data_IF_114357062083
#
_entry.id   IF_114357062083
#
_cell.length_a   1.000
_cell.length_b   1.000
_cell.length_c   1.000
_cell.angle_alpha   90.00
_cell.angle_beta   90.00
_cell.angle_gamma   90.00
#
_symmetry.space_group_name_H-M   'P 1'
#
loop_
_entity.id
_entity.type
_entity.pdbx_description
1 polymer ?
#
# COMPACT_ATOMS: atom_id res chain seq x y z
N UNK A 1 -67.31 -22.05 0.55
CA UNK A 1 -67.37 -21.48 2.19
C UNK A 1 -66.34 -21.05 2.51
N UNK A 2 -65.42 -19.97 2.90
CA UNK A 2 -66.51 -18.33 3.12
C UNK A 2 -65.22 -17.45 3.68
N UNK A 3 -65.72 -16.60 3.02
CA UNK A 3 -65.52 -15.14 3.54
C UNK A 3 -64.31 -14.41 3.51
N UNK A 4 -64.05 -13.07 3.23
CA UNK A 4 -62.74 -11.92 2.97
C UNK A 4 -62.46 -11.20 4.15
N UNK A 5 -61.61 -10.37 4.24
CA UNK A 5 -60.55 -10.04 5.06
C UNK A 5 -60.97 -8.72 6.36
N UNK A 6 -59.90 -9.31 7.30
CA UNK A 6 -59.70 -8.36 8.30
C UNK A 6 -58.69 -7.80 8.24
N UNK A 7 -58.14 -6.35 8.40
CA UNK A 7 -56.91 -5.65 9.17
C UNK A 7 -57.44 -5.37 10.06
N UNK A 8 -55.70 -5.67 10.86
CA UNK A 8 -55.49 -5.72 12.15
C UNK A 8 -54.62 -4.19 12.50
N UNK A 9 -55.05 -3.01 12.67
CA UNK A 9 -54.44 -1.86 13.53
C UNK A 9 -53.75 -2.17 14.91
N UNK A 10 -52.80 -2.63 14.76
CA UNK A 10 -51.81 -2.53 16.17
C UNK A 10 -51.75 -1.40 16.57
N UNK A 11 -51.73 -0.96 17.93
CA UNK A 11 -51.57 0.25 18.74
C UNK A 11 -50.23 0.35 19.31
N UNK A 12 -49.42 1.03 19.66
CA UNK A 12 -48.21 1.07 19.92
C UNK A 12 -47.99 0.73 21.03
N UNK A 13 -48.13 -0.13 21.83
CA UNK A 13 -47.26 -0.58 23.11
C UNK A 13 -47.20 -2.21 23.63
N UNK A 14 -46.75 -2.89 22.65
CA UNK A 14 -46.16 -3.86 22.69
C UNK A 14 -44.98 -4.61 22.16
N UNK A 15 -43.72 -4.01 21.81
CA UNK A 15 -42.82 -4.61 20.86
C UNK A 15 -41.60 -4.71 22.33
N UNK A 16 -41.47 -6.35 22.45
CA UNK A 16 -40.29 -6.52 23.21
C UNK A 16 -38.71 -6.14 22.79
N UNK A 17 -38.39 -5.45 23.60
CA UNK A 17 -37.25 -4.76 23.10
C UNK A 17 -36.14 -5.92 23.01
N UNK A 18 -34.73 -6.04 21.78
CA UNK A 18 -34.41 -7.02 21.23
C UNK A 18 -33.34 -6.90 22.43
N UNK A 19 -33.16 -7.91 23.10
CA UNK A 19 -32.12 -8.26 24.40
C UNK A 19 -30.74 -8.71 23.10
N UNK A 20 -29.75 -7.24 22.97
CA UNK A 20 -28.51 -7.43 22.27
C UNK A 20 -27.66 -7.77 23.33
N UNK A 21 -27.57 -8.69 23.96
CA UNK A 21 -26.07 -9.21 25.14
C UNK A 21 -24.76 -8.76 24.29
N UNK A 22 -24.45 -7.02 24.76
CA UNK A 22 -23.15 -6.79 24.84
C UNK A 22 -22.46 -6.86 25.76
N UNK A 23 -21.51 -7.23 25.53
CA UNK A 23 -20.52 -7.78 26.25
C UNK A 23 -19.75 -5.99 27.17
N UNK A 24 -19.38 -5.41 27.98
CA UNK A 24 -18.65 -4.64 28.39
C UNK A 24 -17.43 -3.67 27.78
N UNK A 25 -16.71 -4.54 26.60
CA UNK A 25 -15.46 -4.13 25.79
C UNK A 25 -16.37 -3.02 24.76
N UNK A 26 -17.60 -3.53 24.32
CA UNK A 26 -18.20 -3.12 23.06
C UNK A 26 -18.71 -1.87 23.92
N UNK A 27 -19.79 -2.01 24.35
CA UNK A 27 -20.02 -0.55 24.89
C UNK A 27 -19.07 0.28 25.24
N UNK A 28 -17.91 0.18 25.77
CA UNK A 28 -17.12 1.35 25.93
C UNK A 28 -16.31 1.82 24.58
N UNK A 29 -16.35 1.02 23.57
CA UNK A 29 -16.04 1.07 22.21
C UNK A 29 -16.73 2.27 21.45
N UNK A 30 -18.06 1.86 21.73
CA UNK A 30 -19.21 2.57 21.06
C UNK A 30 -19.22 4.11 22.06
N UNK A 31 -19.03 3.75 23.18
CA UNK A 31 -19.59 5.42 24.30
C UNK A 31 -18.26 6.15 23.85
N UNK A 32 -17.34 5.64 23.33
CA UNK A 32 -15.71 6.75 22.84
C UNK A 32 -15.56 7.84 21.55
N UNK A 33 -16.47 6.93 20.90
CA UNK A 33 -17.05 7.77 19.41
C UNK A 33 -18.44 8.21 19.46
N UNK A 34 -19.10 8.65 20.68
CA UNK A 34 -20.45 9.33 21.04
C UNK A 34 -20.09 10.81 20.34
N UNK A 35 -19.60 11.44 19.04
CA UNK A 35 -19.42 12.96 19.46
C UNK A 35 -20.50 13.39 19.27
N UNK A 36 -21.10 14.26 20.14
CA UNK A 36 -22.09 14.98 20.03
C UNK A 36 -22.49 15.77 19.01
N UNK A 37 -23.53 15.05 18.23
CA UNK A 37 -24.10 15.64 17.01
C UNK A 37 -24.47 17.57 16.93
N UNK A 38 -23.21 18.23 16.38
CA UNK A 38 -23.35 19.55 16.02
C UNK A 38 -24.56 19.59 15.03
N UNK A 39 -25.75 20.59 15.80
CA UNK A 39 -26.79 20.14 14.97
C UNK A 39 -25.66 21.53 13.67
N UNK A 40 -25.80 21.04 12.32
CA UNK A 40 -25.36 21.16 11.14
C UNK A 40 -26.95 21.63 10.62
N UNK A 41 -26.46 23.34 10.21
CA UNK A 41 -28.07 23.31 9.26
C UNK A 41 -27.81 22.18 8.34
N UNK A 42 -28.90 21.78 7.60
CA UNK A 42 -29.12 20.91 6.81
C UNK A 42 -29.01 21.78 5.62
N UNK A 43 -27.69 21.63 5.28
CA UNK A 43 -26.95 21.65 3.37
C UNK A 43 -27.97 21.36 2.66
N UNK A 44 -28.44 21.86 2.02
CA UNK A 44 -29.53 21.42 0.84
C UNK A 44 -28.88 20.88 -0.29
N UNK A 45 -28.08 20.08 -0.32
CA UNK A 45 -27.23 19.12 -1.16
C UNK A 45 -28.22 17.54 -1.29
N UNK A 46 -28.60 17.64 -2.52
CA UNK A 46 -29.26 16.40 -2.96
C UNK A 46 -28.86 15.31 -2.52
N UNK A 47 -29.46 14.63 -1.25
CA UNK A 47 -29.35 13.28 -1.14
C UNK A 47 -28.72 12.38 -2.30
N UNK A 48 -29.17 12.80 -3.03
CA UNK A 48 -28.85 11.86 -4.79
C UNK A 48 -27.01 12.13 -5.13
N UNK A 49 -26.89 13.35 -4.93
CA UNK A 49 -25.81 13.69 -5.17
C UNK A 49 -24.76 13.25 -4.20
N UNK A 50 -24.74 12.94 -2.76
CA UNK A 50 -24.05 12.32 -1.61
C UNK A 50 -24.35 11.31 -1.93
N UNK A 51 -25.13 10.83 -2.23
CA UNK A 51 -25.09 9.15 -2.13
C UNK A 51 -24.06 8.62 -3.17
N UNK A 52 -24.40 9.21 -4.61
CA UNK A 52 -23.52 9.07 -5.93
C UNK A 52 -21.84 9.01 -4.91
N UNK A 53 -21.40 10.14 -4.41
CA UNK A 53 -20.35 10.62 -4.20
C UNK A 53 -20.00 9.11 -2.65
N UNK A 54 -20.82 9.07 -1.96
CA UNK A 54 -20.10 7.68 -0.91
C UNK A 54 -19.95 6.54 -2.13
N UNK A 55 -20.84 6.17 -2.86
CA UNK A 55 -20.50 5.08 -3.58
C UNK A 55 -19.38 5.27 -4.90
N UNK A 56 -18.98 6.49 -5.11
CA UNK A 56 -18.07 6.64 -6.04
C UNK A 56 -16.65 6.69 -4.68
N UNK A 57 -16.88 6.34 -3.35
CA UNK A 57 -15.45 6.27 -2.23
C UNK A 57 -15.87 5.11 -1.70
N UNK A 58 -16.77 4.51 -2.81
CA UNK A 58 -16.65 2.89 -2.55
C UNK A 58 -17.82 2.10 -1.34
N UNK A 59 -17.95 3.59 -0.76
CA UNK A 59 -19.16 3.54 1.00
C UNK A 59 -20.67 3.67 0.46
N UNK A 60 -21.09 2.35 1.15
CA UNK A 60 -22.58 2.07 1.24
C UNK A 60 -23.16 3.16 1.80
N UNK A 61 -24.00 4.02 1.71
CA UNK A 61 -24.62 4.66 2.64
C UNK A 61 -25.62 4.11 3.80
N UNK A 62 -25.43 4.10 4.84
CA UNK A 62 -26.20 3.35 5.94
C UNK A 62 -27.54 3.96 6.01
N UNK A 63 -27.88 2.90 5.25
CA UNK A 63 -29.49 2.66 5.18
C UNK A 63 -30.82 2.52 6.29
N UNK A 64 -31.06 3.72 6.09
CA UNK A 64 -32.38 3.79 7.38
C UNK A 64 -33.22 3.10 7.22
N UNK A 65 -33.95 1.87 7.52
CA UNK A 65 -34.97 1.22 6.72
C UNK A 65 -36.51 1.69 6.59
N UNK A 66 -36.71 2.60 5.85
CA UNK A 66 -37.83 2.67 5.88
C UNK A 66 -38.91 2.47 4.53
N UNK A 67 -39.33 1.52 5.85
CA UNK A 67 -41.08 0.15 4.87
C UNK A 67 -41.36 1.20 3.53
N UNK A 68 -41.45 2.42 3.45
CA UNK A 68 -42.09 2.90 2.21
C UNK A 68 -41.22 3.00 0.76
N UNK A 69 -40.11 2.67 1.02
CA UNK A 69 -39.36 2.51 -0.38
C UNK A 69 -39.35 0.85 -0.71
N UNK A 70 -40.23 1.09 -1.88
CA UNK A 70 -39.64 -0.05 -2.32
C UNK A 70 -38.63 -0.90 -2.29
N UNK A 71 -38.72 -2.16 -2.25
CA UNK A 71 -37.40 -2.77 -2.70
C UNK A 71 -37.04 -3.25 -3.78
N UNK A 72 -35.95 -2.06 -4.48
CA UNK A 72 -35.71 -2.44 -5.77
C UNK A 72 -34.55 -3.52 -5.77
N UNK A 73 -34.76 -4.91 -5.57
CA UNK A 73 -33.79 -6.14 -5.63
C UNK A 73 -32.63 -6.49 -6.50
N UNK A 74 -33.19 -5.79 -7.93
CA UNK A 74 -32.03 -6.15 -9.22
C UNK A 74 -31.15 -4.69 -8.96
N UNK A 75 -31.16 -3.47 -8.38
CA UNK A 75 -30.49 -2.39 -7.98
C UNK A 75 -29.99 -2.56 -7.20
N UNK A 76 -30.11 -3.63 -6.09
CA UNK A 76 -29.02 -3.82 -5.54
C UNK A 76 -28.18 -4.70 -5.48
N UNK A 77 -28.49 -5.46 -6.41
CA UNK A 77 -26.92 -6.58 -6.91
C UNK A 77 -26.10 -5.73 -7.69
N UNK A 78 -26.85 -5.03 -8.89
CA UNK A 78 -26.21 -4.22 -9.71
C UNK A 78 -25.22 -3.23 -8.98
N UNK A 79 -25.54 -2.61 -7.82
CA UNK A 79 -25.14 -1.52 -6.85
C UNK A 79 -24.23 -2.06 -6.26
N UNK A 80 -24.00 -4.02 -5.91
CA UNK A 80 -23.15 -4.52 -4.63
C UNK A 80 -22.43 -5.02 -6.10
N UNK A 81 -22.34 -5.69 -7.20
CA UNK A 81 -21.38 -5.88 -8.00
C UNK A 81 -20.48 -4.42 -8.94
N UNK A 82 -20.84 -3.67 -9.06
CA UNK A 82 -20.30 -2.10 -8.92
C UNK A 82 -19.31 -2.29 -7.96
N UNK A 83 -19.33 -1.94 -6.54
CA UNK A 83 -18.64 -1.71 -5.40
C UNK A 83 -17.89 -2.76 -5.24
N UNK A 84 -18.36 -4.09 -5.47
CA UNK A 84 -17.13 -5.01 -5.49
C UNK A 84 -15.93 -4.94 -6.81
N UNK A 85 -16.26 -4.42 -7.79
CA UNK A 85 -15.45 -4.30 -8.60
C UNK A 85 -14.60 -3.16 -8.49
N UNK A 86 -15.15 -2.27 -8.11
CA UNK A 86 -14.21 -0.98 -7.43
C UNK A 86 -13.76 -0.86 -6.54
N UNK A 87 -13.45 -2.04 -5.42
CA UNK A 87 -13.08 -2.57 -4.59
C UNK A 87 -11.32 -3.43 -5.00
N UNK A 88 -11.69 -4.17 -6.16
CA UNK A 88 -10.87 -4.97 -6.84
C UNK A 88 -10.06 -4.44 -7.22
N UNK A 89 -9.92 -3.26 -8.02
CA UNK A 89 -9.30 -2.07 -8.84
C UNK A 89 -8.48 -0.90 -7.58
N UNK A 90 -8.89 -0.70 -6.55
CA UNK A 90 -8.58 -0.02 -5.64
C UNK A 90 -7.51 -0.75 -4.80
N UNK A 91 -7.71 -1.72 -4.41
CA UNK A 91 -6.50 -2.80 -4.01
C UNK A 91 -5.59 -3.30 -4.79
N UNK A 92 -6.07 -3.60 -6.43
CA UNK A 92 -4.93 -3.76 -6.87
C UNK A 92 -3.68 -2.28 -7.42
N UNK A 93 -4.46 -1.27 -7.31
CA UNK A 93 -3.71 -0.29 -7.35
C UNK A 93 -2.94 0.07 -6.03
N UNK A 94 -3.40 0.27 -5.35
CA UNK A 94 -2.81 0.42 -3.88
C UNK A 94 -1.60 -0.71 -3.75
N UNK A 95 -2.06 -2.00 -3.80
CA UNK A 95 -0.60 -3.70 -3.72
C UNK A 95 0.34 -2.93 -4.65
N UNK A 96 0.03 -2.29 -6.35
CA UNK A 96 0.40 -2.18 -7.24
C UNK A 96 1.65 -0.95 -6.73
N UNK A 97 1.34 -0.14 -6.16
CA UNK A 97 1.68 1.46 -5.58
C UNK A 97 2.68 0.73 -4.67
N UNK A 98 2.21 -0.14 -3.93
CA UNK A 98 2.78 -0.29 -2.61
C UNK A 98 4.70 -1.09 -2.80
N UNK A 99 4.33 -2.01 -3.87
CA UNK A 99 5.23 -2.97 -4.35
C UNK A 99 6.52 -1.26 -5.07
N UNK A 100 5.68 -0.48 -6.18
CA UNK A 100 7.10 0.62 -6.19
C UNK A 100 7.24 1.28 -5.09
N UNK A 101 7.06 1.45 -4.21
CA UNK A 101 7.27 2.53 -2.99
C UNK A 101 8.30 1.48 -2.26
N UNK A 102 7.92 0.12 -2.54
CA UNK A 102 9.24 -0.93 -1.00
C UNK A 102 10.60 -0.98 -2.27
N UNK A 103 10.26 -0.74 -3.46
CA UNK A 103 11.59 -1.52 -3.85
C UNK A 103 12.39 -0.22 -4.40
N UNK A 104 13.80 -0.07 -3.78
CA UNK A 104 14.66 0.80 -4.61
C UNK A 104 15.10 0.51 -5.89
N UNK A 105 14.70 1.14 -6.38
CA UNK A 105 15.17 1.40 -8.24
C UNK A 105 16.37 1.65 -8.17
N UNK A 106 17.58 0.64 -8.38
CA UNK A 106 19.10 0.41 -8.51
C UNK A 106 19.25 0.40 -10.13
N UNK A 107 20.11 1.00 -10.25
CA UNK A 107 20.70 1.24 -11.44
C UNK A 107 20.80 0.18 -12.48
N UNK A 108 21.06 -0.52 -13.61
CA UNK A 108 21.40 -1.67 -14.22
C UNK A 108 23.07 -2.43 -13.87
N UNK A 109 23.56 -3.33 -12.84
CA UNK A 109 24.39 -3.79 -12.57
C UNK A 109 25.51 -3.85 -13.44
N UNK A 110 26.62 -3.69 -13.60
CA UNK A 110 27.68 -3.75 -13.99
C UNK A 110 28.79 -4.99 -14.79
N UNK A 111 27.84 -5.43 -15.87
CA UNK A 111 28.12 -7.07 -16.08
C UNK A 111 29.35 -6.69 -17.08
N UNK A 112 30.03 -5.71 -17.79
CA UNK A 112 30.62 -5.86 -18.96
C UNK A 112 31.87 -4.81 -18.58
N UNK A 113 33.07 -5.49 -18.84
CA UNK A 113 34.09 -3.79 -18.97
C UNK A 113 34.34 -2.92 -19.45
N UNK A 114 33.35 -2.03 -20.27
CA UNK A 114 32.48 -0.98 -20.47
C UNK A 114 31.49 -0.47 -20.01
N UNK A 115 30.72 -1.60 -19.29
CA UNK A 115 29.89 -0.73 -18.18
C UNK A 115 30.57 -0.64 -16.94
N UNK A 116 32.02 -1.30 -16.84
CA UNK A 116 33.11 -0.89 -15.35
C UNK A 116 32.96 0.94 -15.74
N UNK A 117 33.64 1.11 -17.20
CA UNK A 117 34.21 1.85 -17.48
C UNK A 117 33.83 3.17 -18.01
N UNK A 118 32.11 3.10 -18.55
CA UNK A 118 31.66 4.12 -18.60
C UNK A 118 31.00 5.01 -17.09
N UNK A 119 31.16 4.30 -16.08
CA UNK A 119 30.88 4.40 -14.93
C UNK A 119 31.50 5.27 -13.91
N UNK A 120 32.86 5.08 -14.60
CA UNK A 120 34.17 5.48 -13.04
C UNK A 120 33.79 5.32 -11.76
N UNK A 121 33.81 3.91 -11.62
CA UNK A 121 33.20 3.58 -10.19
C UNK A 121 34.41 3.57 -9.38
N UNK A 122 34.86 4.36 -8.29
CA UNK A 122 35.74 4.07 -7.32
C UNK A 122 35.84 3.12 -6.76
N UNK A 123 36.41 1.87 -6.25
CA UNK A 123 36.60 0.45 -5.87
C UNK A 123 37.96 0.19 -5.15
N UNK A 124 38.09 -0.58 -4.27
CA UNK A 124 39.26 -0.85 -3.06
C UNK A 124 39.19 -2.38 -3.14
N UNK A 125 40.48 -2.63 -2.84
CA UNK A 125 40.92 -4.07 -2.59
C UNK A 125 41.76 -3.82 -1.34
N UNK A 126 42.20 -5.10 -1.06
CA UNK A 126 43.40 -5.37 0.36
C UNK A 126 44.89 -5.67 -0.34
N UNK A 127 44.73 -5.31 -1.48
CA UNK A 127 46.29 -5.73 -1.96
C UNK A 127 46.25 -5.60 -3.74
N UNK A 128 47.51 -5.01 -4.40
CA UNK A 128 47.73 -4.38 -5.53
C UNK A 128 47.40 -5.91 -6.07
N UNK A 129 47.66 -7.10 -5.81
CA UNK A 129 47.34 -8.36 -6.95
C UNK A 129 45.97 -8.36 -7.60
N UNK A 130 45.16 -7.14 -7.18
CA UNK A 130 43.84 -7.38 -8.01
C UNK A 130 43.77 -6.34 -9.45
N UNK A 131 44.48 -5.73 -9.03
CA UNK A 131 44.84 -4.69 -10.39
C UNK A 131 46.56 -5.85 -11.24
N UNK A 132 47.24 -6.75 -10.70
CA UNK A 132 48.28 -6.76 -11.32
C UNK A 132 48.13 -7.56 -12.91
N UNK A 133 47.27 -8.42 -12.92
CA UNK A 133 46.98 -9.03 -14.55
C UNK A 133 46.01 -8.09 -15.56
N UNK A 134 45.54 -7.06 -14.99
CA UNK A 134 45.20 -5.86 -15.94
C UNK A 134 45.86 -4.80 -15.89
N UNK A 135 46.51 -4.48 -15.38
CA UNK A 135 47.95 -3.29 -15.44
C UNK A 135 48.72 -3.43 -16.17
N UNK A 136 49.01 -5.04 -16.92
CA UNK A 136 49.95 -4.49 -18.12
C UNK A 136 48.88 -5.09 -19.24
N UNK A 137 47.68 -4.84 -19.50
CA UNK A 137 46.64 -4.75 -21.13
C UNK A 137 46.99 -3.23 -21.04
N UNK A 138 46.65 -3.16 -22.77
CA UNK A 138 47.20 -2.11 -23.39
C UNK A 138 45.68 -1.69 -23.89
N UNK A 139 44.42 -2.15 -23.71
CA UNK A 139 43.18 -2.01 -23.76
C UNK A 139 42.91 -0.56 -23.15
N UNK A 140 42.51 0.46 -24.51
CA UNK A 140 42.18 2.13 -23.60
C UNK A 140 40.53 1.76 -22.22
N UNK A 141 40.28 0.81 -22.73
CA UNK A 141 39.11 0.31 -21.65
C UNK A 141 38.84 0.23 -20.50
N UNK A 142 40.24 -0.55 -20.05
CA UNK A 142 40.89 -1.25 -18.76
C UNK A 142 41.41 0.03 -17.89
N UNK A 143 41.31 1.41 -18.70
CA UNK A 143 42.12 2.31 -18.01
C UNK A 143 41.21 2.89 -16.93
N UNK A 144 39.90 2.54 -16.51
CA UNK A 144 39.37 2.86 -15.08
C UNK A 144 39.82 1.90 -14.42
N UNK A 145 41.11 1.31 -13.97
CA UNK A 145 41.77 0.90 -12.65
C UNK A 145 42.64 2.34 -12.40
N UNK A 146 42.06 3.65 -12.72
CA UNK A 146 42.91 4.75 -12.15
C UNK A 146 42.36 4.50 -10.80
N UNK A 147 41.21 4.50 -10.82
CA UNK A 147 40.23 4.46 -9.29
C UNK A 147 40.18 3.39 -8.32
N UNK A 148 41.10 2.56 -8.74
CA UNK A 148 41.67 1.28 -7.73
C UNK A 148 42.08 1.89 -6.60
N UNK A 149 41.87 1.42 -5.36
CA UNK A 149 42.13 1.80 -3.97
C UNK A 149 42.96 0.75 -3.33
N UNK A 150 44.37 0.86 -2.90
CA UNK A 150 44.61 -0.06 -2.16
C UNK A 150 44.34 0.57 -0.83
N UNK A 151 43.68 -0.33 -0.05
CA UNK A 151 43.45 -0.13 1.54
C UNK A 151 43.33 -1.26 2.87
N UNK A 152 43.50 -0.83 3.90
CA UNK A 152 44.25 -2.16 4.79
C UNK A 152 42.49 -2.92 5.12
N UNK A 153 42.60 -3.99 5.97
CA UNK A 153 41.30 -4.50 6.31
C UNK A 153 40.37 -3.60 6.97
N UNK A 154 41.50 -3.58 8.26
CA UNK A 154 40.53 -2.40 8.94
C UNK A 154 40.17 -0.85 8.68
N UNK A 155 40.87 -0.29 7.51
CA UNK A 155 40.06 0.61 6.18
C UNK A 155 39.07 0.12 5.59
N UNK A 156 39.46 -0.64 4.78
CA UNK A 156 38.03 -1.36 3.91
C UNK A 156 37.30 -1.49 4.89
N UNK A 157 36.76 -2.12 6.43
CA UNK A 157 36.01 -2.23 7.59
C UNK A 157 35.28 -0.67 7.58
N UNK A 158 36.27 0.14 8.02
CA UNK A 158 35.83 2.16 8.29
C UNK A 158 35.05 2.46 7.33
N UNK A 159 35.56 1.98 6.34
CA UNK A 159 35.01 2.84 4.82
C UNK A 159 33.70 1.98 4.05
N UNK A 160 33.92 0.70 4.36
CA UNK A 160 32.49 0.14 4.19
C UNK A 160 31.12 0.36 5.19
N UNK A 161 31.91 0.90 6.36
CA UNK A 161 30.39 1.39 7.18
C UNK A 161 29.54 2.61 7.22
N UNK A 162 30.80 3.34 6.47
CA UNK A 162 30.81 4.58 5.66
C UNK A 162 30.29 5.11 4.42
N UNK A 163 30.56 4.70 3.78
CA UNK A 163 31.11 4.85 1.93
C UNK A 163 29.63 4.43 1.27
N UNK A 164 28.42 4.90 0.21
CA UNK A 164 27.75 4.17 -0.30
C UNK A 164 28.40 4.26 -1.58
N UNK A 165 29.53 5.14 -1.98
CA UNK A 165 30.18 5.42 -3.29
C UNK A 165 31.30 4.72 -4.00
N UNK A 166 31.86 3.53 -2.87
CA UNK A 166 32.45 2.66 -2.90
C UNK A 166 32.31 1.06 -3.26
N UNK A 167 33.18 0.55 -4.45
CA UNK A 167 32.95 -0.83 -4.38
C UNK A 167 34.21 -1.43 -3.95
N UNK A 168 33.68 -2.79 -3.91
CA UNK A 168 34.32 -3.85 -2.43
C UNK A 168 34.52 -5.22 -3.72
N UNK A 169 35.46 -5.57 -3.26
CA UNK A 169 35.69 -7.19 -3.79
C UNK A 169 35.18 -8.16 -2.60
N UNK A 170 34.09 -8.78 -2.82
CA UNK A 170 33.47 -9.78 -2.17
C UNK A 170 34.29 -10.66 -1.93
N UNK A 171 34.89 -10.90 -2.75
CA UNK A 171 36.23 -11.92 -2.56
C UNK A 171 37.04 -11.73 -1.61
N UNK A 172 37.80 -13.28 -0.65
CA UNK A 172 39.07 -13.07 -0.02
C UNK A 172 40.08 -14.01 -1.00
N UNK A 173 41.01 -12.75 -1.62
CA UNK A 173 42.24 -12.86 -1.79
C UNK A 173 43.29 -14.06 -0.97
N UNK A 174 43.35 -15.14 -1.32
CA UNK A 174 43.92 -16.42 -0.20
C UNK A 174 45.70 -16.55 -0.22
N UNK A 175 45.41 -15.62 1.16
CA UNK A 175 47.07 -15.45 1.17
C UNK A 175 47.58 -15.94 2.46
#
# INVERSE_FOLDING_TARGET
>A
ACIGPRGITLTPEHLPDPVLTYNSETLLFAAHFRQPARQAEPVLMDYTALRTYTMLVNQSPTFVWDSNVPRHVPARHFVSWFQFLGEVISDTYNAGLASVLSTPRYEAPIETIENLASRNVIWAGNHVSWTWSIEEDDNPDLQTMRNFRCLTNEQLNETGQRSEDMAFGIERLHG
#
